data_IF_778837998572
#
_entry.id   IF_778837998572
#
_cell.length_a   1.000
_cell.length_b   1.000
_cell.length_c   1.000
_cell.angle_alpha   90.00
_cell.angle_beta   90.00
_cell.angle_gamma   90.00
#
_symmetry.space_group_name_H-M   'P 1'
#
loop_
_entity.id
_entity.type
_entity.pdbx_description
1 polymer ?
#
# COMPACT_ATOMS: atom_id res chain seq x y z
N UNK A 1 22.60 -2.90 -28.76
CA UNK A 1 22.31 -4.07 -28.27
C UNK A 1 22.05 -4.35 -27.09
N UNK A 2 21.01 -4.83 -27.47
CA UNK A 2 19.95 -5.26 -26.45
C UNK A 2 20.01 -6.61 -26.09
N UNK A 3 20.56 -6.99 -25.00
CA UNK A 3 20.98 -8.05 -24.37
C UNK A 3 20.00 -7.88 -23.61
N UNK A 4 18.92 -8.14 -23.69
CA UNK A 4 17.36 -8.56 -22.90
C UNK A 4 17.93 -9.71 -21.62
N UNK A 5 18.02 -9.03 -20.20
CA UNK A 5 18.50 -9.37 -18.75
C UNK A 5 17.54 -10.25 -19.08
N UNK A 6 17.24 -11.81 -19.54
CA UNK A 6 16.46 -12.74 -18.55
C UNK A 6 16.20 -12.81 -17.25
N UNK A 7 15.94 -12.24 -16.73
CA UNK A 7 15.41 -12.21 -15.15
C UNK A 7 14.97 -13.72 -15.24
N UNK A 8 15.91 -14.14 -14.44
CA UNK A 8 15.65 -15.87 -13.81
C UNK A 8 14.29 -15.99 -13.19
N UNK A 9 13.49 -16.62 -13.32
CA UNK A 9 12.38 -17.38 -13.18
C UNK A 9 11.77 -17.09 -12.03
N UNK A 10 12.73 -17.18 -11.21
CA UNK A 10 12.56 -16.92 -9.07
C UNK A 10 12.44 -15.65 -9.02
N UNK A 11 13.68 -15.43 -9.62
CA UNK A 11 13.59 -13.40 -9.61
C UNK A 11 12.73 -12.82 -9.52
N UNK A 12 11.82 -12.92 -11.06
CA UNK A 12 10.67 -12.66 -11.66
C UNK A 12 9.52 -13.00 -10.57
N UNK A 13 9.09 -14.40 -10.31
CA UNK A 13 8.68 -14.24 -9.38
C UNK A 13 7.88 -13.91 -8.12
N UNK A 14 9.51 -14.12 -6.80
CA UNK A 14 9.79 -12.85 -6.10
C UNK A 14 9.01 -11.94 -5.88
N UNK A 15 9.59 -11.04 -7.41
CA UNK A 15 9.50 -9.40 -7.48
C UNK A 15 7.82 -9.34 -8.05
N UNK A 16 7.20 -10.30 -8.56
CA UNK A 16 5.72 -10.31 -8.79
C UNK A 16 5.12 -10.73 -7.49
N UNK A 17 5.62 -11.51 -6.50
CA UNK A 17 4.72 -11.84 -5.24
C UNK A 17 4.89 -10.20 -4.40
N UNK A 18 6.22 -9.66 -4.21
CA UNK A 18 6.64 -8.41 -3.45
C UNK A 18 5.41 -7.51 -4.04
N UNK A 19 5.24 -7.09 -5.38
CA UNK A 19 4.48 -5.90 -5.90
C UNK A 19 2.61 -6.21 -6.30
N UNK A 20 2.58 -7.92 -5.62
CA UNK A 20 1.27 -8.24 -6.00
C UNK A 20 0.92 -8.36 -4.15
N UNK A 21 1.53 -8.26 -3.11
CA UNK A 21 1.20 -8.13 -2.03
C UNK A 21 1.13 -6.61 -1.54
N UNK A 22 1.75 -5.58 -1.79
CA UNK A 22 1.93 -4.17 -1.98
C UNK A 22 0.58 -3.81 -2.59
N UNK A 23 -0.09 -4.04 -3.60
CA UNK A 23 -1.12 -4.22 -4.46
C UNK A 23 -2.18 -4.77 -3.38
N UNK A 24 -1.93 -6.16 -2.65
CA UNK A 24 -3.12 -6.51 -1.90
C UNK A 24 -3.17 -5.67 -0.18
N UNK A 25 -2.29 -5.05 0.06
CA UNK A 25 -2.13 -4.26 1.25
C UNK A 25 -3.29 -2.39 0.48
N UNK A 26 -3.11 -2.11 -0.27
CA UNK A 26 -3.83 -1.41 -1.24
C UNK A 26 -5.08 -1.88 -1.17
N UNK A 27 -5.69 -2.59 -1.55
CA UNK A 27 -7.04 -2.83 -1.70
C UNK A 27 -7.23 -3.00 -0.58
N UNK A 28 -7.15 -3.74 0.52
CA UNK A 28 -7.58 -3.48 1.76
C UNK A 28 -7.43 -2.47 2.43
N UNK A 29 -7.12 -1.67 2.12
CA UNK A 29 -6.71 0.16 2.80
C UNK A 29 -8.18 0.58 2.01
N UNK A 30 -8.50 0.49 1.17
CA UNK A 30 -9.79 0.51 -0.11
C UNK A 30 -10.92 -0.04 1.16
N UNK A 31 -10.65 -1.21 0.82
CA UNK A 31 -12.14 -2.11 1.33
C UNK A 31 -12.29 -1.45 2.32
N UNK A 32 -11.50 -1.29 3.72
CA UNK A 32 -12.02 -0.98 4.95
C UNK A 32 -12.20 0.87 5.28
N UNK A 33 -11.38 1.28 4.14
CA UNK A 33 -11.96 2.84 4.17
C UNK A 33 -13.73 2.55 3.96
N UNK A 34 -13.91 1.92 2.69
CA UNK A 34 -15.24 1.95 2.72
C UNK A 34 -15.97 1.49 3.55
N UNK A 35 -15.93 0.14 4.05
CA UNK A 35 -16.57 -0.24 5.54
C UNK A 35 -16.79 0.71 6.34
N UNK A 36 -15.99 1.68 6.98
CA UNK A 36 -15.54 2.47 7.67
C UNK A 36 -16.60 3.71 7.51
N UNK A 37 -16.70 4.13 5.94
CA UNK A 37 -17.63 5.24 5.52
C UNK A 37 -19.19 4.92 5.67
N UNK A 38 -19.15 3.00 5.63
CA UNK A 38 -20.23 2.98 5.41
C UNK A 38 -21.03 2.42 6.79
N UNK A 39 -20.20 2.49 7.96
CA UNK A 39 -20.49 1.72 9.09
C UNK A 39 -20.71 3.22 10.59
N UNK A 40 -20.12 4.42 9.95
CA UNK A 40 -20.15 5.45 10.78
C UNK A 40 -20.87 6.66 10.25
N UNK A 41 -21.51 7.63 10.72
CA UNK A 41 -22.35 8.15 10.63
C UNK A 41 -21.75 9.65 10.63
N UNK A 42 -20.98 9.59 11.91
CA UNK A 42 -19.82 10.90 12.72
C UNK A 42 -18.28 10.86 11.52
N UNK A 43 -18.20 11.98 10.99
CA UNK A 43 -17.03 12.48 10.11
C UNK A 43 -16.17 12.32 10.98
N UNK A 44 -15.80 12.86 12.52
CA UNK A 44 -14.71 12.86 13.09
C UNK A 44 -14.27 11.04 13.57
N UNK A 45 -15.39 10.17 13.52
CA UNK A 45 -15.03 9.20 14.04
C UNK A 45 -14.39 8.03 12.71
N UNK A 46 -14.87 8.55 11.33
CA UNK A 46 -14.20 7.61 10.30
C UNK A 46 -13.28 8.54 10.05
N UNK A 47 -12.84 9.86 10.19
CA UNK A 47 -11.65 10.21 9.91
C UNK A 47 -10.28 9.44 10.89
N UNK A 48 -10.90 9.45 12.48
CA UNK A 48 -10.05 8.96 13.54
C UNK A 48 -9.46 7.09 12.61
N UNK A 49 -10.15 6.16 12.36
CA UNK A 49 -10.47 5.12 11.78
C UNK A 49 -9.64 4.78 10.46
N UNK A 50 -9.83 5.65 9.54
CA UNK A 50 -9.40 5.94 8.24
C UNK A 50 -7.92 6.03 8.47
N UNK A 51 -7.37 6.81 9.24
CA UNK A 51 -5.68 7.01 9.84
C UNK A 51 -5.49 6.04 11.05
N UNK A 52 -5.66 5.42 11.11
CA UNK A 52 -5.77 4.25 12.08
C UNK A 52 -5.60 3.10 10.90
N UNK A 53 -6.05 2.93 9.97
CA UNK A 53 -6.11 1.50 8.66
C UNK A 53 -4.90 1.91 8.15
N UNK A 54 -4.76 3.26 7.80
CA UNK A 54 -3.23 3.94 7.06
C UNK A 54 -2.01 3.19 7.53
N UNK A 55 -2.23 3.84 9.24
CA UNK A 55 -0.90 3.25 10.44
C UNK A 55 -0.75 1.55 9.95
N UNK A 56 -1.90 1.59 10.12
CA UNK A 56 -1.59 -0.39 9.78
C UNK A 56 -1.31 -0.63 8.60
N UNK A 57 -1.74 -0.48 7.70
CA UNK A 57 -1.10 -0.65 6.03
C UNK A 57 0.49 0.22 5.93
N UNK A 58 0.61 0.71 6.30
CA UNK A 58 1.94 1.59 6.63
C UNK A 58 3.06 0.81 7.13
N UNK A 59 2.84 -0.35 8.31
CA UNK A 59 3.38 -0.94 8.69
C UNK A 59 3.46 -2.15 8.46
N UNK A 60 2.52 -2.25 7.57
CA UNK A 60 2.46 -3.86 6.69
C UNK A 60 3.50 -3.59 5.53
N UNK A 61 3.42 -2.44 4.62
CA UNK A 61 4.26 -1.94 3.67
C UNK A 61 5.82 -2.13 4.55
N UNK A 62 5.99 -1.32 5.47
CA UNK A 62 7.26 -1.50 5.77
C UNK A 62 7.77 -2.79 6.15
N UNK A 63 7.23 -3.98 6.99
CA UNK A 63 7.53 -5.30 7.11
C UNK A 63 7.79 -5.71 5.69
N UNK A 64 6.70 -5.20 4.74
CA UNK A 64 7.44 -6.39 3.18
C UNK A 64 8.65 -5.27 3.19
N UNK A 65 8.88 -4.00 2.77
CA UNK A 65 9.80 -3.32 2.44
C UNK A 65 11.19 -4.02 3.03
N UNK A 66 11.20 -4.54 4.08
CA UNK A 66 12.29 -4.81 4.91
C UNK A 66 12.65 -6.44 4.55
N UNK A 67 11.85 -7.13 3.88
CA UNK A 67 11.91 -8.63 3.29
C UNK A 67 12.44 -8.14 1.67
N UNK A 68 12.45 -7.34 1.09
CA UNK A 68 13.13 -6.80 0.01
C UNK A 68 14.63 -7.10 -0.17
N UNK A 69 15.31 -7.99 -0.55
CA UNK A 69 16.76 -7.51 -1.02
C UNK A 69 17.07 -6.98 -2.42
N UNK A 70 17.43 -5.96 -2.25
CA UNK A 70 18.24 -5.19 -2.71
C UNK A 70 18.19 -3.70 -3.09
N UNK A 71 19.03 -2.58 -3.12
CA UNK A 71 18.76 -1.14 -3.30
C UNK A 71 17.50 -0.65 -3.86
N UNK A 72 17.46 -0.84 -4.88
CA UNK A 72 16.44 -0.97 -6.37
C UNK A 72 15.39 -1.83 -7.05
N UNK A 73 14.86 -2.65 -5.98
CA UNK A 73 13.75 -3.31 -6.74
C UNK A 73 12.47 -2.77 -7.22
N UNK A 74 11.87 -3.36 -8.30
CA UNK A 74 10.27 -2.91 -8.28
C UNK A 74 8.97 -3.00 -7.43
N UNK A 75 9.91 -4.36 -6.45
CA UNK A 75 9.06 -4.20 -4.96
C UNK A 75 8.92 -2.66 -3.93
N UNK A 76 10.45 -2.57 -4.16
CA UNK A 76 10.39 -1.28 -3.05
C UNK A 76 9.60 -0.08 -3.97
N UNK A 77 9.30 0.04 -5.33
CA UNK A 77 8.89 0.85 -6.09
C UNK A 77 7.54 1.03 -5.75
N UNK A 78 7.25 -0.25 -6.14
CA UNK A 78 5.29 -0.64 -5.46
C UNK A 78 5.02 -0.49 -3.68
N UNK A 79 6.26 -0.67 -3.06
CA UNK A 79 5.54 -0.27 -1.68
C UNK A 79 5.71 1.19 -1.45
N UNK A 80 6.69 2.45 -1.98
CA UNK A 80 6.73 3.59 -2.09
C UNK A 80 5.35 4.14 -2.83
N UNK A 81 5.05 3.35 -3.73
CA UNK A 81 4.15 3.85 -4.56
C UNK A 81 2.59 3.65 -3.66
N UNK A 82 2.63 2.19 -3.34
CA UNK A 82 1.18 2.30 -2.35
C UNK A 82 1.26 2.70 -0.92
N UNK A 83 2.64 3.24 -0.73
CA UNK A 83 2.32 4.18 0.40
C UNK A 83 1.97 5.59 0.55
N UNK A 84 2.58 5.83 -0.61
CA UNK A 84 2.06 7.54 -1.26
C UNK A 84 0.61 7.25 -1.40
N UNK A 85 -0.06 6.31 -2.32
CA UNK A 85 -1.37 6.30 -2.38
C UNK A 85 -2.71 6.42 -1.21
N UNK A 86 -1.84 5.42 -0.15
CA UNK A 86 -2.51 5.10 1.31
C UNK A 86 -2.30 6.23 1.52
N UNK A 87 -1.69 7.05 1.82
CA UNK A 87 -1.32 8.84 2.48
C UNK A 87 -2.20 9.47 2.01
N UNK A 88 -2.41 9.59 0.47
CA UNK A 88 -3.82 10.21 0.25
C UNK A 88 -5.14 9.82 0.14
N UNK A 89 -5.21 8.42 0.66
CA UNK A 89 -6.40 8.68 0.83
C UNK A 89 -7.13 8.95 2.10
N UNK A 90 -5.64 9.07 3.34
CA UNK A 90 -6.09 9.82 4.76
C UNK A 90 -6.02 11.77 4.22
N UNK A 91 -5.56 11.91 3.21
CA UNK A 91 -5.46 13.20 3.05
C UNK A 91 -7.30 13.82 2.98
N UNK A 92 -7.76 12.89 1.76
CA UNK A 92 -8.86 13.11 1.40
C UNK A 92 -9.99 12.91 2.25
N UNK A 93 -10.06 11.76 2.79
CA UNK A 93 -11.14 11.68 4.32
C UNK A 93 -10.44 12.58 5.35
N UNK A 94 -9.66 13.57 5.45
CA UNK A 94 -9.65 14.93 6.38
C UNK A 94 -10.16 15.82 5.82
N UNK A 95 -9.64 16.04 4.42
CA UNK A 95 -10.38 16.93 3.77
C UNK A 95 -11.67 17.15 3.49
N UNK A 96 -12.27 15.97 3.50
CA UNK A 96 -13.96 15.88 3.88
C UNK A 96 -14.58 16.04 4.92
N UNK A 97 -14.27 15.85 5.81
CA UNK A 97 -14.42 15.72 7.15
C UNK A 97 -13.98 17.52 7.68
N UNK A 98 -13.28 17.96 7.60
CA UNK A 98 -13.13 19.70 7.83
C UNK A 98 -13.88 20.45 7.33
#
# INVERSE_FOLDING_TARGET
>A
MDDGLAMCPDRLRLVLWQVGTALAIYCVNIILSVAVALATEDAHASMFLAIGIACGCWLALFRLWDNITGPFSAGKAACLVVAVLVGFDVIFAVAIAA
#
